data_IF_762221134485
#
_entry.id   IF_762221134485
#
_cell.length_a   1.000
_cell.length_b   1.000
_cell.length_c   1.000
_cell.angle_alpha   90.00
_cell.angle_beta   90.00
_cell.angle_gamma   90.00
#
_symmetry.space_group_name_H-M   'P 1'
#
loop_
_entity.id
_entity.type
_entity.pdbx_description
1 polymer ?
#
# COMPACT_ATOMS: atom_id res chain seq x y z
N UNK A 1 -13.27 10.35 11.42
CA UNK A 1 -12.37 12.03 11.72
C UNK A 1 -11.07 11.67 12.72
N UNK A 2 -9.99 11.78 12.61
CA UNK A 2 -8.87 11.67 13.00
C UNK A 2 -8.36 12.25 14.26
N UNK A 3 -8.72 13.97 14.42
CA UNK A 3 -9.52 14.69 15.62
C UNK A 3 -10.29 13.76 16.45
N UNK A 4 -11.57 13.25 16.04
CA UNK A 4 -12.32 12.80 16.94
C UNK A 4 -11.92 11.59 17.43
N UNK A 5 -10.53 10.80 16.63
CA UNK A 5 -10.52 9.27 17.26
C UNK A 5 -9.65 9.31 18.19
N UNK A 6 -8.36 10.27 17.85
CA UNK A 6 -7.68 10.90 18.91
C UNK A 6 -8.15 11.54 20.14
N UNK A 7 -9.12 12.46 20.47
CA UNK A 7 -9.58 12.12 21.68
C UNK A 7 -10.53 11.68 22.38
N UNK A 8 -11.13 10.80 21.57
CA UNK A 8 -11.58 9.38 22.01
C UNK A 8 -10.53 8.42 22.97
N UNK A 9 -9.35 8.12 22.05
CA UNK A 9 -8.39 7.54 22.66
C UNK A 9 -7.32 7.43 23.99
N UNK A 10 -7.40 8.93 23.50
CA UNK A 10 -6.42 9.42 24.39
C UNK A 10 -6.75 10.60 25.47
N UNK A 11 -8.34 11.02 25.32
CA UNK A 11 -8.96 11.74 26.77
C UNK A 11 -9.80 11.03 27.07
N UNK A 12 -11.04 10.64 26.30
CA UNK A 12 -11.77 9.73 27.72
C UNK A 12 -11.19 7.98 27.54
N UNK A 13 -10.50 7.64 26.82
CA UNK A 13 -9.86 6.20 27.45
C UNK A 13 -8.94 6.45 27.98
N UNK A 14 -8.31 7.53 28.22
CA UNK A 14 -6.33 7.79 28.93
C UNK A 14 -5.78 6.67 28.37
N UNK A 15 -5.70 6.23 27.41
CA UNK A 15 -4.20 5.76 26.54
C UNK A 15 -3.03 6.39 26.75
N UNK A 16 -2.18 5.90 26.72
CA UNK A 16 -0.81 6.59 26.55
C UNK A 16 -0.51 7.20 24.95
N UNK A 17 -0.60 8.84 24.95
CA UNK A 17 0.02 9.07 24.28
C UNK A 17 1.21 10.18 23.95
N UNK A 18 1.89 10.20 22.74
CA UNK A 18 2.53 10.76 22.22
C UNK A 18 2.18 12.78 22.45
N UNK A 19 2.91 13.58 21.98
CA UNK A 19 2.39 15.36 22.16
C UNK A 19 1.67 15.45 20.99
N UNK A 20 0.81 16.49 21.57
CA UNK A 20 -0.36 17.11 20.97
C UNK A 20 0.46 17.63 19.65
N UNK A 21 0.36 17.53 18.69
CA UNK A 21 0.70 18.37 17.31
C UNK A 21 -0.57 19.44 17.14
N UNK A 22 -0.10 20.13 16.33
CA UNK A 22 -0.97 21.51 15.32
C UNK A 22 -2.10 20.83 15.36
N UNK A 23 -2.49 19.47 14.23
CA UNK A 23 -3.64 18.80 14.48
C UNK A 23 -4.28 18.15 15.03
N UNK A 24 -3.79 17.73 16.46
CA UNK A 24 -4.44 16.72 17.06
C UNK A 24 -3.38 15.83 17.74
N UNK A 25 -3.67 14.92 18.14
CA UNK A 25 -3.02 13.66 18.37
C UNK A 25 -2.92 12.82 17.04
N UNK A 26 -1.28 12.21 16.90
CA UNK A 26 -1.86 11.02 16.06
C UNK A 26 -2.18 9.94 16.13
N UNK A 27 -3.05 9.47 15.36
CA UNK A 27 -3.80 7.89 15.39
C UNK A 27 -3.27 7.51 14.27
N UNK A 28 -1.31 7.50 13.46
CA UNK A 28 -1.39 6.81 12.54
C UNK A 28 -0.65 5.36 12.93
N UNK A 29 -0.87 4.49 11.99
CA UNK A 29 -0.45 2.81 11.99
C UNK A 29 0.23 2.44 13.07
N UNK A 30 1.72 2.96 13.15
CA UNK A 30 2.72 3.10 13.93
C UNK A 30 2.58 3.06 15.26
N UNK A 31 1.66 4.53 15.67
CA UNK A 31 1.26 4.71 16.80
C UNK A 31 0.06 4.14 17.47
N UNK A 32 -0.88 3.40 16.42
CA UNK A 32 -1.86 2.41 17.20
C UNK A 32 -1.13 1.09 17.46
N UNK A 33 -0.14 0.75 16.65
CA UNK A 33 0.74 -0.72 16.73
C UNK A 33 1.00 -0.71 18.66
N UNK A 34 1.58 0.52 18.41
CA UNK A 34 2.53 0.49 20.37
C UNK A 34 1.54 0.23 21.02
N UNK A 35 -0.15 0.48 20.83
CA UNK A 35 -0.94 0.37 22.03
C UNK A 35 -1.97 -0.60 21.99
N UNK A 36 -1.54 -1.57 20.69
CA UNK A 36 -1.68 -2.92 20.88
C UNK A 36 -2.44 -3.54 22.09
N UNK A 37 -1.67 -3.91 22.95
CA UNK A 37 -1.79 -4.06 24.48
C UNK A 37 -2.41 -3.14 25.24
N UNK A 38 -2.70 -1.62 25.17
CA UNK A 38 -2.95 -1.61 25.93
C UNK A 38 -4.30 -1.59 25.97
N UNK A 39 -5.50 -1.56 24.94
CA UNK A 39 -6.67 -2.11 25.21
C UNK A 39 -7.01 -2.16 23.54
N UNK A 40 -8.22 -3.58 23.42
CA UNK A 40 -8.95 -4.07 21.97
C UNK A 40 -9.68 -3.67 21.45
N UNK A 41 -9.57 -2.16 21.86
CA UNK A 41 -10.61 -1.24 20.47
C UNK A 41 -8.89 -1.13 19.43
N UNK A 42 -8.04 -0.75 19.82
CA UNK A 42 -6.97 -0.92 19.32
C UNK A 42 -6.93 -1.28 17.83
N UNK A 43 -6.95 -2.97 18.11
CA UNK A 43 -7.11 -3.61 16.67
C UNK A 43 -7.66 -3.79 15.98
N UNK A 44 -9.31 -3.35 16.66
CA UNK A 44 -10.40 -3.36 15.77
C UNK A 44 -10.51 -1.83 14.71
N UNK A 45 -9.83 -0.86 15.46
CA UNK A 45 -9.32 0.39 14.37
C UNK A 45 -8.45 0.47 13.65
N UNK A 46 -7.47 -0.86 13.82
CA UNK A 46 -6.71 -0.76 12.63
C UNK A 46 -7.29 -1.95 11.75
N UNK A 47 -7.83 -2.91 12.11
CA UNK A 47 -8.71 -3.79 11.45
C UNK A 47 -9.58 -2.84 10.48
N UNK A 48 -10.62 -1.94 10.93
CA UNK A 48 -11.45 -1.34 10.29
C UNK A 48 -10.68 -0.60 9.49
N UNK A 49 -9.79 0.31 9.45
CA UNK A 49 -8.95 0.97 8.66
C UNK A 49 -8.59 0.20 7.47
N UNK A 50 -7.82 -1.05 7.67
CA UNK A 50 -7.76 -1.37 6.22
C UNK A 50 -8.86 -2.07 5.55
N UNK A 51 -9.50 -2.35 6.05
CA UNK A 51 -10.84 -2.93 5.32
C UNK A 51 -11.48 -1.53 4.82
N UNK A 52 -11.75 -0.45 5.37
CA UNK A 52 -12.30 0.57 5.26
C UNK A 52 -11.53 1.40 3.59
N UNK A 53 -10.12 1.24 3.74
CA UNK A 53 -9.09 1.99 2.71
C UNK A 53 -9.38 1.10 1.56
N UNK A 54 -9.44 -0.48 1.98
CA UNK A 54 -9.42 -1.58 1.13
C UNK A 54 -10.67 -0.85 0.01
N UNK A 55 -11.34 -1.37 0.45
CA UNK A 55 -13.28 -0.77 0.14
C UNK A 55 -13.47 0.56 -0.52
N UNK A 56 -12.77 1.90 0.11
CA UNK A 56 -13.33 3.15 -0.30
C UNK A 56 -12.32 3.45 -1.55
N UNK A 57 -10.95 3.03 -1.37
CA UNK A 57 -9.94 3.59 -2.18
C UNK A 57 -10.52 2.16 -3.37
N UNK A 58 -9.88 1.28 -3.32
CA UNK A 58 -9.94 0.05 -4.18
C UNK A 58 -11.29 -0.28 -5.04
N UNK A 59 -11.80 -1.04 -3.59
CA UNK A 59 -12.73 -1.73 -4.68
C UNK A 59 -14.14 -1.57 -4.99
N UNK A 60 -15.07 -0.47 -4.27
CA UNK A 60 -15.89 0.58 -4.98
C UNK A 60 -15.85 1.22 -5.85
N UNK A 61 -14.10 2.24 -6.42
CA UNK A 61 -14.04 2.91 -7.34
C UNK A 61 -13.99 1.74 -8.76
N UNK A 62 -13.06 0.63 -8.64
CA UNK A 62 -13.01 0.03 -9.72
C UNK A 62 -14.13 -0.84 -10.19
N UNK A 63 -14.80 -1.24 -8.73
CA UNK A 63 -16.28 -2.14 -9.41
C UNK A 63 -16.93 -1.11 -10.00
N UNK A 64 -17.22 -0.26 -9.60
CA UNK A 64 -18.02 1.11 -10.08
C UNK A 64 -17.18 1.65 -11.82
N UNK A 65 -16.01 1.30 -12.33
CA UNK A 65 -15.18 1.93 -13.24
C UNK A 65 -15.81 0.46 -14.27
N UNK A 66 -15.53 -0.58 -13.68
CA UNK A 66 -15.90 -2.53 -14.41
C UNK A 66 -17.41 -2.12 -15.27
N UNK A 67 -18.35 -1.66 -13.66
CA UNK A 67 -19.89 -1.85 -14.41
C UNK A 67 -20.22 -1.16 -15.34
N UNK A 68 -19.46 -0.01 -15.77
CA UNK A 68 -19.83 0.94 -17.01
C UNK A 68 -19.08 0.28 -18.26
N UNK A 69 -18.46 -0.29 -18.01
CA UNK A 69 -17.94 -1.37 -19.28
C UNK A 69 -18.85 -1.94 -19.82
N UNK A 70 -19.04 -2.46 -21.04
CA UNK A 70 -19.92 -3.83 -21.20
C UNK A 70 -18.98 -4.91 -21.11
N UNK A 71 -17.96 -5.41 -21.17
CA UNK A 71 -16.80 -6.35 -21.10
C UNK A 71 -16.11 -6.01 -19.56
N UNK A 72 -16.44 -5.29 -18.34
CA UNK A 72 -15.85 -5.38 -17.53
C UNK A 72 -14.45 -4.74 -17.21
N UNK A 73 -13.98 -3.92 -18.21
CA UNK A 73 -12.84 -3.25 -18.18
C UNK A 73 -12.09 -1.97 -17.79
N UNK A 74 -11.31 -1.71 -17.24
CA UNK A 74 -10.72 -0.93 -16.26
C UNK A 74 -9.40 -0.24 -17.51
N UNK A 75 -10.07 1.14 -17.91
CA UNK A 75 -8.58 2.07 -18.40
C UNK A 75 -7.69 2.81 -17.57
N UNK A 76 -6.54 2.31 -17.22
CA UNK A 76 -5.95 3.12 -16.98
C UNK A 76 -5.11 4.47 -17.84
N UNK A 77 -4.61 5.52 -17.02
CA UNK A 77 -3.74 6.24 -17.97
C UNK A 77 -2.50 6.14 -17.30
N UNK A 78 -1.18 5.98 -18.29
CA UNK A 78 0.14 5.82 -17.85
C UNK A 78 0.34 7.32 -18.27
N UNK A 79 1.19 8.06 -16.93
CA UNK A 79 1.82 9.54 -17.53
C UNK A 79 3.57 9.58 -17.56
N UNK A 80 3.83 9.45 -18.11
CA UNK A 80 5.56 9.57 -18.60
C UNK A 80 6.28 10.24 -18.05
N UNK A 81 5.71 11.87 -17.97
CA UNK A 81 6.05 12.98 -17.16
C UNK A 81 5.70 13.00 -16.15
N UNK A 82 4.95 12.10 -15.41
CA UNK A 82 4.47 12.41 -13.94
C UNK A 82 5.14 12.28 -12.29
N UNK A 83 6.64 11.70 -12.96
CA UNK A 83 7.64 11.66 -11.60
C UNK A 83 8.80 12.20 -12.15
N UNK A 84 9.53 12.91 -10.96
CA UNK A 84 10.77 13.52 -11.20
C UNK A 84 11.87 12.56 -11.33
N UNK A 85 11.62 10.77 -11.19
CA UNK A 85 12.66 10.20 -11.09
C UNK A 85 12.80 9.65 -12.34
N UNK A 86 11.76 9.73 -13.40
CA UNK A 86 11.66 9.01 -14.51
C UNK A 86 10.35 7.75 -14.51
N UNK A 87 10.18 7.63 -13.54
CA UNK A 87 9.02 6.19 -13.32
C UNK A 87 7.62 6.86 -14.24
N UNK A 88 7.31 6.06 -14.63
CA UNK A 88 5.66 5.99 -14.69
C UNK A 88 4.63 6.07 -13.42
N UNK A 89 3.67 6.88 -13.86
CA UNK A 89 2.71 6.79 -12.85
C UNK A 89 1.01 6.88 -13.81
N UNK A 90 0.29 5.79 -12.98
CA UNK A 90 -1.33 6.02 -13.26
C UNK A 90 -1.89 6.69 -12.93
N UNK A 91 -3.05 6.71 -13.70
CA UNK A 91 -4.48 7.37 -12.95
C UNK A 91 -5.57 7.42 -13.85
N UNK A 92 -6.55 7.32 -12.85
CA UNK A 92 -8.17 7.66 -13.76
C UNK A 92 -8.46 6.13 -14.32
N UNK A 93 -8.34 4.69 -13.24
CA UNK A 93 -7.15 5.25 -11.86
C UNK A 93 -6.31 4.17 -12.02
N UNK A 94 -5.49 4.50 -10.80
CA UNK A 94 -4.30 4.35 -10.53
C UNK A 94 -4.21 3.15 -10.40
N UNK A 95 -3.54 2.26 -10.66
CA UNK A 95 -3.14 1.07 -10.98
C UNK A 95 -2.01 0.01 -10.66
N UNK A 96 -0.75 0.81 -10.48
CA UNK A 96 0.10 1.44 -9.58
C UNK A 96 0.24 0.38 -8.18
N UNK A 97 -0.42 1.28 -7.53
CA UNK A 97 -0.70 1.44 -5.71
C UNK A 97 -1.98 -0.07 -5.50
N UNK A 98 -1.97 -1.07 -6.16
CA UNK A 98 -2.66 -1.77 -6.04
C UNK A 98 -2.34 -2.62 -4.68
N UNK A 99 -3.12 -3.14 -3.99
CA UNK A 99 -2.67 -3.63 -2.16
C UNK A 99 -1.63 -5.30 -2.67
N UNK A 100 -0.44 -4.66 -2.25
CA UNK A 100 0.06 -6.10 -2.50
C UNK A 100 0.47 -7.18 -1.72
N UNK A 101 0.55 -6.53 -0.04
CA UNK A 101 0.53 -7.22 1.03
C UNK A 101 -0.37 -6.93 1.58
N UNK A 102 -1.10 -7.52 2.81
CA UNK A 102 -1.68 -7.60 3.72
C UNK A 102 -2.71 -8.76 3.42
N UNK A 103 -3.70 -8.96 4.43
CA UNK A 103 -4.44 -10.10 4.68
C UNK A 103 -5.91 -10.13 3.87
N UNK A 104 -5.98 -9.39 2.81
CA UNK A 104 -6.95 -9.15 1.74
C UNK A 104 -6.33 -9.00 0.16
N UNK A 105 -4.77 -8.91 0.69
CA UNK A 105 -4.26 -8.74 -0.54
C UNK A 105 -4.63 -9.44 -2.08
N UNK A 106 -3.98 -11.09 -1.58
CA UNK A 106 -4.69 -12.41 -2.83
C UNK A 106 -6.08 -11.94 -2.93
N UNK A 107 -7.21 -11.95 -2.22
CA UNK A 107 -8.70 -11.53 -2.98
C UNK A 107 -8.66 -10.72 -3.62
N UNK A 108 -8.24 -9.13 -3.27
CA UNK A 108 -7.96 -8.07 -4.47
C UNK A 108 -7.46 -8.63 -5.81
N UNK A 109 -6.50 -9.09 -5.73
CA UNK A 109 -6.12 -9.47 -6.89
C UNK A 109 -6.66 -10.57 -7.89
N UNK A 110 -7.62 -11.48 -6.67
CA UNK A 110 -8.68 -12.79 -7.62
C UNK A 110 -8.92 -11.80 -8.22
N UNK A 111 -9.35 -10.30 -7.98
CA UNK A 111 -10.40 -9.86 -9.04
C UNK A 111 -10.53 -9.38 -10.33
N UNK A 112 -9.11 -9.37 -10.50
CA UNK A 112 -8.25 -9.22 -12.13
C UNK A 112 -8.42 -10.35 -12.44
N UNK A 113 -9.28 -10.59 -13.31
CA UNK A 113 -9.37 -11.80 -14.47
C UNK A 113 -8.70 -11.60 -15.49
N UNK A 114 -7.71 -12.87 -16.45
CA UNK A 114 -7.15 -12.82 -17.50
C UNK A 114 -8.28 -12.77 -18.70
N UNK A 115 -8.90 -12.79 -19.81
CA UNK A 115 -9.75 -12.75 -20.92
C UNK A 115 -9.45 -14.13 -20.94
N UNK A 116 -10.46 -15.06 -21.77
CA UNK A 116 -10.96 -15.70 -21.83
C UNK A 116 -9.33 -17.08 -22.38
N UNK A 117 -8.97 -18.00 -22.72
CA UNK A 117 -8.05 -18.29 -23.51
C UNK A 117 -6.48 -17.62 -23.05
N UNK A 118 -6.53 -16.40 -21.97
CA UNK A 118 -5.10 -16.02 -21.38
C UNK A 118 -5.09 -16.47 -20.15
N UNK A 119 -4.18 -15.78 -19.82
CA UNK A 119 -3.55 -16.29 -18.57
C UNK A 119 -2.46 -14.87 -18.32
N UNK A 120 -2.44 -14.27 -17.09
CA UNK A 120 -1.53 -13.43 -16.10
C UNK A 120 0.10 -13.55 -16.40
N UNK A 121 0.76 -13.26 -16.39
CA UNK A 121 2.27 -13.53 -16.39
C UNK A 121 2.97 -11.94 -15.87
N UNK A 122 3.22 -12.17 -14.45
CA UNK A 122 4.20 -11.28 -13.96
C UNK A 122 5.29 -11.04 -13.95
N UNK A 123 6.21 -10.21 -13.82
CA UNK A 123 7.75 -10.19 -14.23
C UNK A 123 8.68 -8.87 -12.99
N UNK A 124 8.81 -9.14 -12.21
CA UNK A 124 9.54 -8.02 -11.51
C UNK A 124 10.87 -8.20 -11.56
N UNK A 125 11.52 -7.21 -11.14
CA UNK A 125 13.22 -7.07 -11.51
C UNK A 125 13.53 -7.87 -9.68
N UNK A 126 14.06 -8.53 -9.56
CA UNK A 126 15.04 -8.98 -7.82
C UNK A 126 15.90 -7.95 -7.57
N UNK A 127 15.40 -7.32 -6.73
CA UNK A 127 16.12 -6.37 -6.23
C UNK A 127 16.79 -4.88 -6.55
N UNK A 128 16.13 -4.47 -8.10
CA UNK A 128 16.89 -3.40 -8.98
C UNK A 128 17.53 -2.33 -8.61
N UNK A 129 16.79 -2.01 -6.85
CA UNK A 129 17.21 -0.30 -6.62
C UNK A 129 18.52 -0.62 -5.88
N UNK A 130 18.92 -2.29 -5.29
CA UNK A 130 19.99 -2.26 -4.82
C UNK A 130 21.25 -2.89 -5.53
N UNK A 131 20.78 -3.68 -6.85
CA UNK A 131 21.54 -3.66 -8.08
C UNK A 131 22.33 -2.49 -8.78
N UNK A 132 21.62 -1.64 -8.71
CA UNK A 132 21.86 -0.05 -8.96
C UNK A 132 22.84 0.49 -8.42
N UNK A 133 22.48 0.74 -6.80
CA UNK A 133 23.06 1.22 -5.78
C UNK A 133 24.41 0.22 -5.61
N UNK A 134 24.66 -1.54 -5.80
CA UNK A 134 25.99 -1.44 -5.87
C UNK A 134 27.07 -1.11 -7.10
N UNK A 135 26.36 -1.06 -8.40
CA UNK A 135 26.91 -0.79 -9.72
C UNK A 135 27.48 0.65 -9.34
N UNK A 136 26.82 1.29 -8.93
CA UNK A 136 27.02 3.18 -8.68
C UNK A 136 28.54 3.68 -7.89
N UNK A 137 27.62 2.66 -6.42
CA UNK A 137 28.84 2.68 -5.64
C UNK A 137 30.01 2.11 -5.31
N UNK A 138 29.98 1.02 -6.56
CA UNK A 138 31.33 -0.06 -6.61
C UNK A 138 31.52 -0.90 -5.39
N UNK A 139 30.45 -0.63 -4.19
CA UNK A 139 30.94 -1.40 -3.12
C UNK A 139 31.42 -2.81 -3.06
N UNK A 140 32.73 -3.61 -3.08
CA UNK A 140 33.27 -4.69 -3.27
C UNK A 140 32.11 -5.85 -2.55
N UNK A 141 31.65 -5.49 -1.26
CA UNK A 141 30.56 -7.03 -0.55
C UNK A 141 29.30 -6.95 -0.97
N UNK A 142 28.53 -5.59 -1.52
CA UNK A 142 27.62 -5.66 -2.56
C UNK A 142 27.37 -6.20 -3.74
N UNK A 143 28.61 -6.06 -4.98
CA UNK A 143 28.79 -6.69 -5.96
C UNK A 143 28.75 -7.91 -6.27
N UNK A 144 29.82 -7.97 -4.74
CA UNK A 144 30.17 -9.73 -4.66
C UNK A 144 28.95 -11.15 -3.71
N UNK A 145 27.98 -9.88 -2.99
CA UNK A 145 27.16 -11.00 -2.70
C UNK A 145 25.70 -10.81 -3.91
N UNK A 146 25.49 -9.78 -5.10
CA UNK A 146 24.74 -10.06 -5.68
C UNK A 146 25.26 -11.27 -7.22
N UNK A 147 27.07 -11.30 -7.28
CA UNK A 147 27.46 -11.98 -7.94
C UNK A 147 27.70 -13.61 -7.65
N UNK A 148 27.41 -14.02 -6.96
CA UNK A 148 27.25 -14.97 -5.88
C UNK A 148 25.28 -15.46 -5.78
N UNK A 149 24.85 -14.47 -6.16
CA UNK A 149 23.08 -14.75 -5.53
C UNK A 149 22.72 -15.06 -4.32
N UNK A 150 23.39 -14.18 -3.28
CA UNK A 150 23.09 -14.27 -2.07
C UNK A 150 21.94 -13.36 -1.69
N UNK A 151 21.31 -13.87 -0.36
CA UNK A 151 20.36 -12.78 0.09
C UNK A 151 20.62 -12.09 0.49
N UNK A 152 20.26 -10.97 0.33
CA UNK A 152 20.42 -9.15 0.53
C UNK A 152 19.14 -8.67 1.18
#
# INVERSE_FOLDING_TARGET
SPKQMGDILFEKLKLPSGKKGKTGYSTDEKVLNILLDKHPVIAKILDYRELAKLYSTYCEPLLKLALKDKNSRIYSSFLQTGTATGRLSSKDPNLQNIPAHGQYAKDYKSCFVAKDGFSFISLDYSQIELRILAHFSEDEKLLNAFANDEDI
#
